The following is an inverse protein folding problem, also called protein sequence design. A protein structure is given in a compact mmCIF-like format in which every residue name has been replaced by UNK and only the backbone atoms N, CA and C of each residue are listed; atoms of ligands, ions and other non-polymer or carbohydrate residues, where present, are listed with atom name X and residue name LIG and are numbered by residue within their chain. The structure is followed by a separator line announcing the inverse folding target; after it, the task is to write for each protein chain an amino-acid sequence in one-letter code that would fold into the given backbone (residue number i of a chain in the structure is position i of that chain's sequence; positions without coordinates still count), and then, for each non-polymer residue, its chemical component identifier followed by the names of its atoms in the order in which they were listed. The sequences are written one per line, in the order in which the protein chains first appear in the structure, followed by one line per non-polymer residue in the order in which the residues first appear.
data_IF_902075654804
#
_entry.id   IF_902075654804
#
_cell.length_a   1.000
_cell.length_b   1.000
_cell.length_c   1.000
_cell.angle_alpha   90.00
_cell.angle_beta   90.00
_cell.angle_gamma   90.00
#
_symmetry.space_group_name_H-M   'P 1'
#
loop_
_entity.id
_entity.type
_entity.pdbx_description
1 polymer ?
#
# COMPACT_ATOMS: atom_id res chain seq x y z
N UNK A 1 -5.74 13.37 -15.14
CA UNK A 1 -6.78 12.54 -15.47
C UNK A 1 -6.63 11.27 -15.43
N UNK A 2 -7.75 10.40 -15.40
CA UNK A 2 -7.23 8.84 -14.86
C UNK A 2 -7.64 8.23 -15.96
N UNK A 3 -6.34 6.88 -16.43
CA UNK A 3 -6.53 6.60 -17.68
C UNK A 3 -7.04 4.69 -17.90
N UNK A 4 -7.49 3.98 -17.51
CA UNK A 4 -8.04 2.33 -17.66
C UNK A 4 -6.59 1.72 -18.21
N UNK A 5 -5.99 0.85 -17.01
CA UNK A 5 -5.10 0.01 -17.45
C UNK A 5 -5.95 -1.09 -18.28
N UNK A 6 -6.47 -1.88 -17.69
CA UNK A 6 -7.17 -3.23 -18.13
C UNK A 6 -9.02 -3.08 -17.73
N UNK A 7 -9.58 -4.19 -18.72
CA UNK A 7 -10.99 -3.96 -18.06
C UNK A 7 -11.01 -5.19 -16.77
N UNK A 8 -12.12 -4.90 -15.99
CA UNK A 8 -12.97 -5.90 -15.05
C UNK A 8 -12.59 -7.37 -15.40
N UNK A 9 -12.94 -8.10 -16.59
CA UNK A 9 -12.81 -9.39 -16.62
C UNK A 9 -11.24 -9.96 -16.84
N UNK A 10 -9.98 -8.78 -16.65
CA UNK A 10 -8.51 -8.97 -17.12
C UNK A 10 -8.03 -9.80 -15.74
N UNK A 11 -8.45 -10.06 -14.48
CA UNK A 11 -8.16 -10.55 -13.41
C UNK A 11 -9.05 -11.08 -12.80
N UNK A 12 -10.16 -11.98 -13.06
CA UNK A 12 -11.54 -12.71 -12.43
C UNK A 12 -10.84 -13.20 -11.24
N UNK A 13 -9.95 -14.35 -10.93
CA UNK A 13 -9.53 -14.44 -9.68
C UNK A 13 -9.07 -14.04 -8.70
N UNK A 14 -8.84 -12.22 -9.04
CA UNK A 14 -8.61 -11.61 -7.87
C UNK A 14 -9.89 -11.34 -6.96
N UNK A 15 -9.74 -12.09 -5.44
CA UNK A 15 -10.42 -11.56 -4.74
C UNK A 15 -10.02 -10.70 -3.72
N UNK A 16 -10.67 -9.52 -3.02
CA UNK A 16 -10.55 -8.13 -2.57
C UNK A 16 -11.08 -8.83 -0.98
N UNK A 17 -10.66 -8.88 0.14
CA UNK A 17 -11.29 -8.44 1.32
C UNK A 17 -10.77 -7.30 2.19
N UNK A 18 -12.06 -6.75 3.02
CA UNK A 18 -11.72 -5.69 3.56
C UNK A 18 -12.01 -5.93 4.82
N UNK A 19 -11.05 -5.62 5.77
CA UNK A 19 -11.01 -5.96 7.73
C UNK A 19 -11.06 -5.06 7.96
N UNK A 20 -12.46 -4.18 8.05
CA UNK A 20 -12.65 -2.91 9.05
C UNK A 20 -12.15 -3.37 10.52
N UNK A 21 -10.97 -2.47 11.05
CA UNK A 21 -10.37 -2.78 12.35
C UNK A 21 -10.95 -1.83 13.05
N UNK A 22 -11.15 -0.68 12.54
CA UNK A 22 -12.21 0.67 13.86
C UNK A 22 -13.04 0.96 13.27
N UNK A 23 -13.98 1.81 14.41
CA UNK A 23 -14.65 2.38 13.78
C UNK A 23 -14.58 4.17 14.02
N UNK A 24 -13.28 4.21 14.68
CA UNK A 24 -12.49 5.64 15.09
C UNK A 24 -12.36 6.50 13.88
N UNK A 25 -12.80 7.68 13.80
CA UNK A 25 -12.28 8.85 12.89
C UNK A 25 -10.98 9.10 13.02
N UNK A 26 -10.29 8.95 11.49
CA UNK A 26 -8.52 9.06 11.81
C UNK A 26 -8.49 10.32 12.20
N UNK A 27 -7.19 10.95 13.33
CA UNK A 27 -7.14 11.92 13.85
C UNK A 27 -6.92 13.08 12.68
N UNK A 28 -6.13 12.63 11.58
CA UNK A 28 -5.59 13.52 10.68
C UNK A 28 -6.17 13.39 9.44
N UNK A 29 -7.54 13.95 8.99
CA UNK A 29 -7.79 14.00 7.25
C UNK A 29 -7.14 13.86 5.99
N UNK A 30 -6.71 13.27 5.42
CA UNK A 30 -6.05 12.52 4.22
C UNK A 30 -5.30 14.19 3.49
N UNK A 31 -6.56 15.09 3.52
CA UNK A 31 -6.05 16.27 2.66
C UNK A 31 -5.07 16.67 3.54
N UNK A 32 -5.36 17.41 4.90
CA UNK A 32 -3.98 17.86 5.85
C UNK A 32 -3.45 16.95 5.77
N UNK A 33 -3.27 15.92 6.02
CA UNK A 33 -2.00 14.50 6.18
C UNK A 33 -0.84 14.75 5.11
N UNK A 34 -1.51 15.09 3.76
CA UNK A 34 -0.85 14.95 2.58
C UNK A 34 0.07 16.32 2.35
N UNK A 35 -0.77 17.45 2.63
CA UNK A 35 -0.41 19.01 2.68
C UNK A 35 0.96 18.72 3.83
N UNK A 36 0.79 18.25 5.34
CA UNK A 36 2.08 18.59 5.83
C UNK A 36 2.87 17.30 5.23
N UNK A 37 2.82 16.35 5.14
CA UNK A 37 3.28 14.97 4.74
C UNK A 37 4.27 15.95 3.45
N UNK A 38 4.09 16.64 2.38
CA UNK A 38 4.35 17.32 1.68
C UNK A 38 5.88 18.06 2.03
N UNK A 39 5.31 19.12 2.92
CA UNK A 39 5.52 20.11 4.16
C UNK A 39 7.01 19.54 4.81
N UNK A 40 6.47 18.31 5.61
CA UNK A 40 7.66 18.09 5.99
C UNK A 40 8.43 16.43 6.34
N UNK A 41 8.60 16.05 5.21
CA UNK A 41 9.04 14.72 5.21
C UNK A 41 9.60 14.72 4.00
N UNK A 42 11.12 14.73 3.82
CA UNK A 42 12.03 14.59 3.33
C UNK A 42 11.83 13.41 2.42
N UNK A 43 11.17 11.97 3.25
CA UNK A 43 11.05 10.96 2.62
C UNK A 43 10.23 11.03 1.26
N UNK A 44 8.89 11.73 1.40
CA UNK A 44 8.22 12.07 0.22
C UNK A 44 9.06 12.55 -0.61
N UNK A 45 9.65 12.93 -0.66
CA UNK A 45 10.75 13.80 -2.02
C UNK A 45 10.97 12.60 -3.25
N UNK A 46 11.95 11.61 -2.22
CA UNK A 46 12.55 10.34 -2.11
C UNK A 46 11.89 9.63 -2.99
N UNK A 47 10.57 9.40 -2.21
CA UNK A 47 9.28 8.45 -3.02
C UNK A 47 9.29 8.76 -4.28
N UNK A 48 8.34 10.01 -4.36
CA UNK A 48 7.72 10.57 -5.04
C UNK A 48 8.97 10.54 -6.60
N UNK A 49 9.96 10.72 -6.46
CA UNK A 49 11.21 11.52 -7.27
C UNK A 49 11.78 9.74 -7.85
N UNK A 50 12.14 8.64 -7.30
CA UNK A 50 12.55 7.50 -7.16
C UNK A 50 11.86 6.44 -7.44
N UNK A 51 10.97 6.36 -6.23
CA UNK A 51 10.57 5.07 -6.03
C UNK A 51 9.14 4.66 -6.72
N UNK A 52 8.10 5.90 -6.95
CA UNK A 52 6.94 5.53 -7.19
C UNK A 52 7.47 5.67 -8.66
N UNK A 53 7.64 6.30 -9.41
CA UNK A 53 8.01 6.18 -11.20
C UNK A 53 8.23 4.60 -11.39
N UNK A 54 9.43 4.34 -10.67
CA UNK A 54 9.33 2.21 -11.20
C UNK A 54 8.63 1.69 -10.61
N UNK A 55 7.87 1.87 -9.32
CA UNK A 55 6.81 0.91 -9.26
C UNK A 55 5.51 0.85 -9.73
N UNK A 56 5.46 2.07 -10.69
CA UNK A 56 4.35 2.03 -11.78
C UNK A 56 4.47 1.29 -12.71
N UNK A 57 5.47 1.35 -13.28
CA UNK A 57 5.74 0.53 -14.46
C UNK A 57 5.92 -1.02 -13.98
N UNK A 58 6.55 -1.45 -13.02
CA UNK A 58 6.02 -2.78 -12.76
C UNK A 58 4.98 -3.41 -12.42
N UNK A 59 4.01 -2.19 -11.44
CA UNK A 59 2.72 -2.72 -11.34
C UNK A 59 1.69 -2.64 -12.68
N UNK A 60 1.97 -1.91 -13.35
CA UNK A 60 1.42 -1.90 -14.93
C UNK A 60 1.48 -3.44 -15.55
N UNK A 61 3.14 -3.71 -15.15
CA UNK A 61 3.71 -5.12 -15.64
C UNK A 61 2.95 -6.34 -15.28
N UNK A 62 3.04 -5.73 -13.82
CA UNK A 62 2.10 -7.30 -13.06
C UNK A 62 0.85 -7.51 -13.42
N UNK A 63 -0.27 -6.41 -13.76
CA UNK A 63 -1.31 -6.90 -13.38
C UNK A 63 -1.37 -7.10 -15.42
N UNK A 64 -1.34 -6.01 -16.37
CA UNK A 64 -1.10 -7.01 -17.82
C UNK A 64 -0.74 -8.32 -17.47
N UNK A 65 0.07 -9.05 -17.11
CA UNK A 65 0.63 -10.59 -16.96
C UNK A 65 -0.15 -11.14 -15.67
N UNK A 66 -1.21 -11.05 -15.36
CA UNK A 66 -1.49 -11.13 -14.03
C UNK A 66 -0.95 -11.90 -13.10
N UNK A 67 0.64 -11.56 -12.85
CA UNK A 67 1.44 -11.92 -12.01
C UNK A 67 1.29 -11.60 -10.28
N UNK A 68 0.86 -12.46 -10.17
CA UNK A 68 0.43 -12.00 -8.12
C UNK A 68 1.92 -11.41 -7.60
N UNK A 69 2.74 -12.82 -7.63
CA UNK A 69 3.98 -12.30 -6.93
C UNK A 69 4.43 -10.66 -6.69
N UNK A 70 4.45 -10.33 -7.73
CA UNK A 70 5.16 -9.09 -8.19
C UNK A 70 3.77 -7.82 -7.84
N UNK A 71 2.67 -8.36 -8.12
CA UNK A 71 1.30 -7.62 -7.41
C UNK A 71 1.34 -7.22 -6.04
N UNK A 72 2.01 -8.52 -5.30
CA UNK A 72 1.83 -8.36 -4.19
C UNK A 72 2.96 -7.72 -3.37
N UNK A 73 4.11 -7.99 -3.62
CA UNK A 73 5.70 -7.43 -3.19
C UNK A 73 5.01 -6.44 -3.52
N UNK A 74 4.33 -5.39 -4.46
CA UNK A 74 4.89 -4.27 -4.73
C UNK A 74 3.77 -3.50 -3.83
N UNK A 75 2.41 -4.24 -3.71
CA UNK A 75 1.32 -3.61 -3.01
C UNK A 75 1.87 -3.67 -1.56
N UNK A 76 2.18 -4.52 -1.04
CA UNK A 76 2.75 -4.81 0.42
C UNK A 76 3.48 -3.71 0.82
N UNK A 77 4.84 -3.61 -0.32
CA UNK A 77 6.05 -2.59 -0.13
C UNK A 77 5.76 -0.90 -0.44
N UNK A 78 4.62 -0.59 -1.27
CA UNK A 78 3.90 0.61 -1.33
C UNK A 78 2.71 0.78 -0.17
N UNK A 79 2.10 0.14 -0.18
CA UNK A 79 1.54 0.61 1.83
C UNK A 79 2.42 0.80 2.93
N UNK A 80 3.63 -0.13 2.88
CA UNK A 80 4.52 0.39 3.99
C UNK A 80 5.05 1.31 4.21
N UNK A 81 5.75 1.84 2.78
CA UNK A 81 6.26 3.40 2.72
C UNK A 81 5.51 4.21 2.40
N UNK A 82 4.45 4.19 2.17
CA UNK A 82 2.99 5.06 2.28
C UNK A 82 3.41 5.38 4.11
N UNK A 83 2.63 4.37 4.81
CA UNK A 83 2.89 4.80 6.16
C UNK A 83 4.51 5.37 6.65
N UNK A 84 5.55 4.73 6.33
CA UNK A 84 6.40 5.28 6.63
C UNK A 84 7.01 6.53 6.04
N UNK A 85 6.14 7.28 5.57
CA UNK A 85 6.11 8.69 5.20
C UNK A 85 5.40 9.50 6.09
N UNK A 86 4.23 8.97 6.47
CA UNK A 86 3.32 9.37 7.25
C UNK A 86 4.06 9.68 8.96
N UNK A 87 4.98 8.57 8.95
CA UNK A 87 5.34 8.97 10.57
C UNK A 87 6.66 9.48 10.61
N UNK A 88 7.02 10.21 9.00
CA UNK A 88 8.30 10.69 8.81
C UNK A 88 7.70 12.61 9.28
N UNK A 89 6.37 12.82 9.11
CA UNK A 89 5.95 14.13 8.89
C UNK A 89 5.54 14.24 10.36
N UNK A 90 5.74 16.11 10.20
CA UNK A 90 6.11 16.51 12.02
C UNK A 90 4.62 17.57 11.94
N UNK A 91 4.22 17.28 12.95
CA UNK A 91 3.45 16.11 13.45
C UNK A 91 3.45 14.81 13.02
N UNK A 92 3.87 13.58 13.22
CA UNK A 92 3.82 12.67 13.04
C UNK A 92 2.65 12.25 12.94
N UNK A 93 1.92 11.09 11.90
CA UNK A 93 0.89 10.74 11.69
C UNK A 93 0.71 9.11 11.90
N UNK A 94 -0.41 8.67 12.32
CA UNK A 94 -0.65 6.83 12.97
C UNK A 94 -1.32 6.57 12.01
N UNK A 95 -1.70 6.48 11.03
CA UNK A 95 -2.95 5.34 10.48
C UNK A 95 -2.98 3.78 10.99
N UNK A 96 -2.03 3.25 11.06
CA UNK A 96 -1.79 1.56 11.93
C UNK A 96 -2.50 1.62 13.01
N UNK A 97 -2.77 0.59 13.44
CA UNK A 97 -2.89 0.34 14.86
C UNK A 97 -2.07 -1.55 14.65
N UNK A 98 -2.51 -1.61 16.24
CA UNK A 98 -2.12 -2.80 17.07
C UNK A 98 -2.86 -3.83 15.96
N UNK A 99 -4.06 -3.98 15.51
CA UNK A 99 -4.93 -4.47 14.72
C UNK A 99 -4.38 -4.66 13.48
N UNK A 100 -3.82 -3.55 13.10
CA UNK A 100 -3.72 -3.73 11.05
C UNK A 100 -1.93 -4.30 11.30
N UNK A 101 -1.21 -4.09 12.16
CA UNK A 101 -0.02 -4.94 12.27
C UNK A 101 -0.22 -6.57 12.30
N UNK A 102 -1.35 -6.51 13.35
CA UNK A 102 -1.19 -8.13 13.61
C UNK A 102 -1.35 -9.06 12.13
N UNK A 103 -2.71 -8.13 11.38
CA UNK A 103 -3.28 -8.21 9.93
C UNK A 103 -1.81 -8.67 9.31
N UNK A 104 -0.94 -7.69 9.19
CA UNK A 104 0.21 -7.53 8.11
C UNK A 104 1.04 -9.12 8.67
N UNK A 105 1.44 -9.23 10.15
CA UNK A 105 1.88 -10.53 10.29
C UNK A 105 1.79 -11.67 10.01
N UNK A 106 0.19 -11.49 9.93
CA UNK A 106 -0.75 -13.10 9.59
C UNK A 106 -0.28 -13.28 8.30
N UNK A 107 -0.41 -11.93 7.46
CA UNK A 107 -0.11 -12.75 5.68
C UNK A 107 1.27 -12.63 5.51
N UNK A 108 1.95 -11.68 6.46
CA UNK A 108 3.55 -12.18 5.74
C UNK A 108 4.18 -13.81 6.30
N UNK A 109 3.47 -14.15 7.57
CA UNK A 109 3.97 -15.53 8.12
C UNK A 109 2.81 -16.53 7.10
N UNK A 110 1.92 -16.46 6.82
CA UNK A 110 1.40 -17.28 5.37
C UNK A 110 2.10 -17.00 4.19
N UNK A 111 2.51 -16.18 3.86
CA UNK A 111 3.26 -16.12 2.62
C UNK A 111 4.74 -16.71 2.58
N UNK A 112 5.29 -16.72 3.90
CA UNK A 112 6.79 -17.06 4.53
C UNK A 112 6.25 -19.02 4.54
N UNK A 113 5.27 -19.13 4.89
CA UNK A 113 4.70 -20.88 5.48
C UNK A 113 4.71 -21.42 3.26
N UNK A 114 4.42 -20.92 2.87
CA UNK A 114 3.91 -21.59 1.47
C UNK A 114 5.05 -21.41 0.19
N UNK A 115 6.08 -20.31 0.65
CA UNK A 115 7.58 -20.01 -0.18
C UNK A 115 6.73 -18.97 -1.17
N UNK A 116 5.86 -18.50 -1.34
CA UNK A 116 5.26 -17.76 -2.49
C UNK A 116 3.95 -17.22 -1.76
N UNK A 117 3.97 -15.61 -2.29
CA UNK A 117 2.84 -15.02 -1.82
C UNK A 117 1.48 -15.53 -2.41
N UNK A 118 0.42 -15.95 -1.22
CA UNK A 118 -0.37 -16.11 -1.30
C UNK A 118 -1.51 -14.76 -0.89
N UNK A 119 -0.88 -13.94 -0.19
CA UNK A 119 -1.88 -12.88 0.29
C UNK A 119 -1.17 -11.34 0.06
N UNK A 120 -1.50 -10.42 -0.14
CA UNK A 120 -1.26 -9.31 0.06
C UNK A 120 -1.87 -8.30 0.82
N UNK A 121 -1.44 -7.34 1.15
CA UNK A 121 -2.05 -5.92 2.61
C UNK A 121 -1.56 -5.29 1.67
N UNK A 122 -2.93 -4.07 1.50
CA UNK A 122 -3.11 -2.83 2.39
C UNK A 122 -3.78 -2.18 2.62
N UNK A 123 -3.08 -0.97 3.58
CA UNK A 123 -4.22 0.00 4.00
C UNK A 123 -3.98 0.90 3.87
N UNK A 124 -4.94 1.87 3.82
CA UNK A 124 -5.56 3.39 3.84
C UNK A 124 -5.90 4.24 4.47
#
# INVERSE_FOLDING_TARGET
MAVQLVDELHWDDLVIIIAVVSSKQKETSSTSGMRDTVETSPLLQYRAQTVVPSHILKMEEAIKNCEFESFARLTCADSNQFHVVCLDTSPPMFYMNDTSHRIISLVEKWNHSEGTPQGTYSSV
#
